data_IF_829645022407
#
_entry.id   IF_829645022407
#
_cell.length_a   1.000
_cell.length_b   1.000
_cell.length_c   1.000
_cell.angle_alpha   90.00
_cell.angle_beta   90.00
_cell.angle_gamma   90.00
#
_symmetry.space_group_name_H-M   'P 1'
#
loop_
_entity.id
_entity.type
_entity.pdbx_description
1 polymer ?
#
# COMPACT_ATOMS: atom_id res chain seq x y z
N UNK A 1 3.01 10.98 24.36
CA UNK A 1 2.37 10.36 23.14
C UNK A 1 1.58 11.10 22.05
N UNK A 2 1.85 11.55 21.41
CA UNK A 2 0.59 12.26 20.42
C UNK A 2 -0.22 11.27 20.09
N UNK A 3 -0.38 10.04 19.23
CA UNK A 3 -1.48 8.89 19.09
C UNK A 3 -1.96 8.17 20.14
N UNK A 4 -3.23 8.79 20.46
CA UNK A 4 -4.13 7.87 21.67
C UNK A 4 -5.02 7.22 21.34
N UNK A 5 -5.52 6.85 20.07
CA UNK A 5 -6.38 5.79 19.71
C UNK A 5 -5.64 5.74 17.81
N UNK A 6 -6.35 4.41 17.69
CA UNK A 6 -5.97 3.80 16.20
C UNK A 6 -6.98 2.38 16.18
N UNK A 7 -7.31 2.14 15.09
CA UNK A 7 -8.17 1.07 14.72
C UNK A 7 -6.38 -0.48 14.73
N UNK A 8 -6.44 -0.85 16.00
CA UNK A 8 -6.18 -1.44 16.41
C UNK A 8 -6.16 -3.23 15.73
N UNK A 9 -7.16 -3.46 14.97
CA UNK A 9 -7.34 -4.57 14.63
C UNK A 9 -6.65 -5.51 13.13
N UNK A 10 -5.88 -4.06 12.44
CA UNK A 10 -4.94 -4.52 11.41
C UNK A 10 -3.77 -3.43 11.34
N UNK A 11 -3.25 -3.61 12.42
CA UNK A 11 -1.75 -2.97 12.53
C UNK A 11 -0.68 -3.72 11.81
N UNK A 12 -0.04 -2.90 10.98
CA UNK A 12 1.34 -3.84 10.55
C UNK A 12 2.19 -4.42 11.40
N UNK A 13 2.62 -5.88 11.00
CA UNK A 13 3.54 -6.25 11.86
C UNK A 13 4.67 -5.27 13.14
N UNK A 14 5.34 -4.13 12.34
CA UNK A 14 6.48 -3.21 12.83
C UNK A 14 5.41 -2.55 13.84
N UNK A 15 4.21 -2.14 14.20
CA UNK A 15 3.83 -1.51 15.36
C UNK A 15 3.17 -2.53 16.03
N UNK A 16 3.00 -4.07 15.64
CA UNK A 16 1.97 -4.63 16.65
C UNK A 16 2.47 -4.93 18.29
N UNK A 17 3.69 -4.57 18.31
CA UNK A 17 3.65 -4.46 20.19
C UNK A 17 3.55 -3.30 20.52
N UNK A 18 3.45 -1.82 20.21
CA UNK A 18 2.40 -1.13 20.15
C UNK A 18 1.25 -1.30 20.43
N UNK A 19 0.26 -1.78 19.92
CA UNK A 19 -1.16 -2.22 19.47
C UNK A 19 -1.87 -1.59 21.05
N UNK A 20 -0.99 -2.24 22.33
CA UNK A 20 -1.55 -2.30 23.78
C UNK A 20 -1.53 -0.83 24.03
N UNK A 21 -0.95 0.10 23.60
CA UNK A 21 -0.51 1.55 23.93
C UNK A 21 -1.70 2.23 23.44
N UNK A 22 -2.70 2.34 22.72
CA UNK A 22 -3.78 2.47 21.84
C UNK A 22 -5.34 2.15 22.29
N UNK A 23 -5.67 3.09 22.08
CA UNK A 23 -7.21 2.52 22.58
C UNK A 23 -7.54 2.83 21.16
N UNK A 24 -8.34 1.10 20.97
CA UNK A 24 -9.04 0.44 19.45
C UNK A 24 -10.83 1.54 19.31
N UNK A 25 -10.39 2.54 18.61
CA UNK A 25 -11.30 3.21 17.83
C UNK A 25 -12.34 2.92 16.97
N UNK A 26 -12.09 1.79 16.55
CA UNK A 26 -12.97 1.30 15.40
C UNK A 26 -12.31 0.38 14.43
N UNK A 27 -12.69 0.28 13.43
CA UNK A 27 -11.91 -0.37 12.05
C UNK A 27 -11.25 0.53 11.02
N UNK A 28 -10.82 -0.06 10.15
CA UNK A 28 -9.97 0.82 8.80
C UNK A 28 -11.28 1.04 8.07
N UNK A 29 -12.64 0.71 8.31
CA UNK A 29 -13.93 1.08 7.38
C UNK A 29 -14.97 2.01 8.37
N UNK A 30 -14.64 1.49 9.41
CA UNK A 30 -15.94 2.06 10.63
C UNK A 30 -15.49 2.47 11.74
N UNK A 31 -15.36 3.57 12.02
CA UNK A 31 -15.37 4.63 13.34
C UNK A 31 -16.00 4.15 14.52
N UNK A 32 -15.78 4.35 15.69
CA UNK A 32 -16.55 3.70 16.70
C UNK A 32 -16.38 5.10 17.64
N UNK A 33 -17.85 6.07 17.23
CA UNK A 33 -18.04 7.14 17.39
C UNK A 33 -18.19 7.31 19.05
N UNK A 34 -18.58 6.13 19.63
CA UNK A 34 -18.70 6.55 21.19
C UNK A 34 -17.11 6.03 21.80
N UNK A 35 -15.84 5.47 21.22
CA UNK A 35 -14.50 5.38 21.55
C UNK A 35 -14.05 6.64 21.20
N UNK A 36 -13.73 7.45 20.41
CA UNK A 36 -13.84 8.41 19.79
C UNK A 36 -14.32 9.71 20.89
N UNK A 37 -15.77 9.80 21.15
CA UNK A 37 -16.08 10.79 21.70
C UNK A 37 -15.55 10.35 23.14
N UNK A 38 -15.44 9.55 23.93
CA UNK A 38 -15.20 8.67 25.32
C UNK A 38 -13.39 9.54 25.65
N UNK A 39 -13.00 9.12 24.42
CA UNK A 39 -11.32 9.54 24.15
C UNK A 39 -11.06 11.23 24.21
N UNK A 40 -12.15 11.88 23.64
CA UNK A 40 -11.94 13.20 23.50
C UNK A 40 -10.88 13.61 23.12
N UNK A 41 -10.42 13.71 21.84
CA UNK A 41 -9.32 13.42 20.85
C UNK A 41 -9.07 15.68 20.48
N UNK A 42 -7.83 15.86 20.37
CA UNK A 42 -7.94 17.29 20.16
C UNK A 42 -8.08 16.93 18.67
N UNK A 43 -7.39 15.99 17.99
CA UNK A 43 -7.26 15.69 16.55
C UNK A 43 -7.73 14.76 15.96
N UNK A 44 -8.31 14.57 14.89
CA UNK A 44 -8.85 13.01 14.18
C UNK A 44 -7.67 13.05 12.94
N UNK A 45 -7.72 11.66 12.56
CA UNK A 45 -6.93 11.90 11.31
C UNK A 45 -7.51 10.78 10.76
N UNK A 46 -8.28 11.08 9.59
CA UNK A 46 -8.73 9.79 8.71
C UNK A 46 -8.11 9.74 7.02
N UNK A 47 -8.56 8.32 6.64
CA UNK A 47 -7.80 8.70 5.13
C UNK A 47 -9.50 8.17 4.18
N UNK A 48 -9.24 8.13 2.95
CA UNK A 48 -10.28 8.07 2.36
C UNK A 48 -12.12 6.96 2.03
N UNK A 49 -11.35 6.07 3.03
CA UNK A 49 -11.81 4.85 3.49
C UNK A 49 -13.03 5.51 4.79
N UNK A 50 -12.92 6.40 5.22
CA UNK A 50 -13.88 6.99 6.47
C UNK A 50 -14.37 8.61 5.65
N UNK A 51 -14.04 8.89 4.89
CA UNK A 51 -14.65 10.44 4.20
C UNK A 51 -16.48 10.35 4.16
N UNK A 52 -17.11 9.41 4.41
CA UNK A 52 -18.66 9.12 4.85
C UNK A 52 -19.01 9.63 6.20
N UNK A 53 -17.72 9.53 7.38
CA UNK A 53 -17.87 9.63 8.53
C UNK A 53 -17.12 10.80 8.79
N UNK A 54 -17.06 11.48 7.96
CA UNK A 54 -15.75 13.06 8.11
C UNK A 54 -17.16 14.11 8.80
N UNK A 55 -18.22 14.44 8.42
CA UNK A 55 -19.06 15.23 9.29
C UNK A 55 -19.45 15.20 10.45
N UNK A 56 -19.62 13.32 10.71
CA UNK A 56 -19.88 12.92 12.41
C UNK A 56 -18.55 12.87 13.13
N UNK A 57 -17.56 12.83 12.59
CA UNK A 57 -16.33 12.97 13.45
C UNK A 57 -15.99 14.40 13.79
N UNK A 58 -16.20 15.22 12.89
CA UNK A 58 -15.66 16.80 13.23
C UNK A 58 -17.73 16.96 14.40
N UNK A 59 -17.79 16.84 14.91
CA UNK A 59 -18.68 17.11 16.01
C UNK A 59 -17.92 16.71 17.34
N UNK A 60 -16.85 15.72 16.80
CA UNK A 60 -15.97 15.53 18.27
C UNK A 60 -14.54 16.27 18.43
N UNK A 61 -14.21 16.29 16.50
CA UNK A 61 -12.75 17.28 17.01
C UNK A 61 -12.74 17.61 15.34
N UNK A 62 -11.42 18.17 15.63
CA UNK A 62 -11.64 18.90 13.91
C UNK A 62 -10.82 17.72 13.19
N UNK A 63 -10.82 17.41 11.65
CA UNK A 63 -10.87 16.31 11.14
C UNK A 63 -9.60 16.53 10.03
N UNK A 64 -8.76 15.70 9.68
CA UNK A 64 -7.84 16.12 9.12
C UNK A 64 -8.24 14.98 7.95
N UNK A 65 -8.51 14.88 6.43
CA UNK A 65 -7.65 14.07 5.78
C UNK A 65 -6.81 13.86 4.81
N UNK A 66 -6.04 12.77 5.23
CA UNK A 66 -4.64 12.63 5.34
C UNK A 66 -4.86 11.24 3.81
N UNK A 67 -4.82 11.01 2.63
CA UNK A 67 -4.77 10.35 1.70
C UNK A 67 -3.87 10.40 0.79
N UNK A 68 -3.20 9.15 0.00
CA UNK A 68 -2.71 9.07 -1.23
C UNK A 68 -3.48 9.20 -2.83
N UNK A 69 -2.96 10.03 -3.39
CA UNK A 69 -3.58 9.96 -4.87
C UNK A 69 -2.48 8.90 -5.66
N UNK A 70 -3.11 8.03 -6.50
CA UNK A 70 -2.41 6.73 -6.90
C UNK A 70 -1.81 7.52 -8.40
N UNK A 71 -2.37 8.27 -8.60
CA UNK A 71 -1.98 9.39 -9.94
C UNK A 71 -0.48 9.93 -9.68
N UNK A 72 0.02 10.40 -8.16
CA UNK A 72 0.37 11.34 -7.90
C UNK A 72 1.05 10.80 -6.41
N UNK A 73 1.15 9.41 -6.17
CA UNK A 73 1.73 8.71 -5.33
C UNK A 73 2.92 9.55 -4.81
N UNK A 74 4.10 9.92 -4.77
CA UNK A 74 4.78 10.23 -4.76
C UNK A 74 4.90 11.76 -3.48
N UNK A 75 3.94 12.69 -4.56
CA UNK A 75 3.75 14.03 -4.44
C UNK A 75 2.85 14.36 -3.46
N UNK A 76 1.79 12.99 -3.07
CA UNK A 76 0.84 12.96 -1.93
C UNK A 76 1.43 12.51 -0.93
N UNK A 77 2.06 11.66 -0.83
CA UNK A 77 3.06 11.31 0.50
C UNK A 77 3.80 12.65 0.98
N UNK A 78 4.15 13.41 0.12
CA UNK A 78 5.11 14.32 0.67
C UNK A 78 4.31 15.15 1.67
N UNK A 79 2.98 15.77 0.78
CA UNK A 79 2.05 16.29 0.80
C UNK A 79 1.96 16.12 2.65
N UNK A 80 1.44 14.75 2.59
CA UNK A 80 0.91 14.08 3.89
C UNK A 80 1.70 14.29 5.06
N UNK A 81 3.69 13.58 4.77
CA UNK A 81 4.46 14.52 5.79
C UNK A 81 4.65 15.63 5.92
N UNK A 82 4.02 16.71 5.30
CA UNK A 82 4.57 18.21 5.42
C UNK A 82 3.02 18.76 6.52
N UNK A 83 2.38 17.82 5.79
CA UNK A 83 1.32 18.34 6.75
C UNK A 83 1.57 17.92 8.30
N UNK A 84 1.78 16.68 8.28
CA UNK A 84 1.95 16.23 10.23
C UNK A 84 2.68 16.76 10.39
N UNK A 85 3.92 17.24 10.01
CA UNK A 85 5.29 18.23 10.45
C UNK A 85 4.56 19.22 10.72
N UNK A 86 3.95 20.23 10.44
CA UNK A 86 3.06 21.64 10.63
C UNK A 86 1.84 21.30 12.08
N UNK A 87 1.43 19.98 11.59
CA UNK A 87 0.17 19.53 12.96
C UNK A 87 1.18 19.82 14.13
N UNK A 88 2.40 18.70 14.36
CA UNK A 88 2.82 18.55 15.79
C UNK A 88 4.59 19.67 15.58
N UNK A 89 4.20 20.65 14.84
CA UNK A 89 5.38 21.55 15.28
C UNK A 89 6.70 20.95 15.15
N UNK A 90 7.06 19.69 13.88
CA UNK A 90 7.82 18.78 13.19
C UNK A 90 8.64 19.12 12.07
N UNK A 91 8.62 20.57 11.25
CA UNK A 91 8.74 20.88 10.57
C UNK A 91 9.90 20.55 9.70
N UNK A 92 11.32 20.50 10.43
CA UNK A 92 12.36 20.24 10.30
C UNK A 92 12.35 18.74 10.33
N UNK A 93 11.98 17.69 10.57
CA UNK A 93 12.09 16.31 10.84
C UNK A 93 11.25 16.32 9.52
N UNK A 94 10.04 16.73 9.41
CA UNK A 94 9.48 16.42 7.68
C UNK A 94 9.91 16.78 6.90
N UNK A 95 10.72 17.42 6.61
CA UNK A 95 11.60 17.88 5.42
C UNK A 95 12.88 16.83 5.67
N UNK A 96 13.57 16.63 6.54
CA UNK A 96 14.66 15.41 6.88
C UNK A 96 14.34 14.12 5.98
N UNK A 97 12.88 13.88 6.36
CA UNK A 97 12.50 12.67 5.89
C UNK A 97 12.07 12.79 4.17
N UNK A 98 11.34 13.96 4.32
CA UNK A 98 11.46 13.87 2.80
C UNK A 98 13.13 13.99 1.96
N UNK A 99 13.73 14.49 1.85
CA UNK A 99 14.80 14.44 1.75
C UNK A 99 15.73 13.17 1.84
N UNK A 100 15.73 12.32 2.49
CA UNK A 100 16.32 10.77 2.55
C UNK A 100 15.02 10.26 2.08
N UNK A 101 14.11 10.20 1.77
CA UNK A 101 13.28 9.66 0.99
C UNK A 101 13.53 9.69 -0.45
N UNK A 102 13.74 10.98 -0.78
CA UNK A 102 14.01 11.48 -2.18
C UNK A 102 15.49 10.71 -2.83
N UNK A 103 16.71 10.44 -1.97
CA UNK A 103 17.57 10.11 -1.83
C UNK A 103 17.34 8.45 -2.01
N UNK A 104 16.63 7.79 -1.10
CA UNK A 104 16.19 6.11 -2.16
C UNK A 104 15.92 6.18 -3.04
N UNK A 105 14.63 6.71 -2.99
CA UNK A 105 13.61 6.86 -4.76
C UNK A 105 14.99 6.72 -5.54
N UNK A 106 15.79 8.07 -5.85
CA UNK A 106 16.74 8.39 -6.76
C UNK A 106 17.75 7.23 -6.79
N UNK A 107 18.44 6.40 -5.52
CA UNK A 107 19.04 5.26 -5.53
C UNK A 107 18.39 4.08 -6.28
N UNK A 108 16.83 3.41 -5.90
CA UNK A 108 16.44 2.64 -6.92
C UNK A 108 16.23 2.92 -8.19
N UNK A 109 15.89 4.55 -8.77
CA UNK A 109 15.76 5.07 -10.10
C UNK A 109 16.99 4.50 -10.92
N UNK A 110 18.36 5.07 -10.04
CA UNK A 110 19.67 4.60 -10.67
C UNK A 110 19.76 3.15 -10.84
N UNK A 111 19.47 2.08 -10.44
CA UNK A 111 19.55 0.86 -10.56
C UNK A 111 18.53 -0.08 -11.19
N UNK A 112 16.86 0.67 -11.54
CA UNK A 112 16.32 0.21 -12.23
C UNK A 112 16.66 1.17 -14.08
N UNK A 113 16.88 2.04 -14.50
CA UNK A 113 17.68 3.17 -15.11
C UNK A 113 18.19 1.64 -16.53
N UNK A 114 18.45 0.47 -16.17
CA UNK A 114 19.08 -0.17 -17.11
C UNK A 114 17.98 -1.58 -17.29
N UNK A 115 17.13 -1.67 -16.29
CA UNK A 115 15.85 -2.98 -16.31
C UNK A 115 14.79 -2.49 -17.64
N UNK A 116 14.89 -3.46 -18.79
CA UNK A 116 14.40 -3.07 -19.76
C UNK A 116 13.24 -4.15 -19.44
N UNK A 117 13.06 -4.93 -18.94
CA UNK A 117 12.21 -5.93 -18.32
C UNK A 117 11.02 -5.38 -18.09
N UNK A 118 9.78 -6.35 -18.68
CA UNK A 118 8.73 -6.04 -18.64
C UNK A 118 7.95 -6.46 -17.56
N UNK A 119 7.81 -5.78 -16.55
CA UNK A 119 6.98 -5.75 -15.40
C UNK A 119 6.03 -6.19 -14.79
N UNK A 120 5.22 -6.95 -14.20
CA UNK A 120 4.23 -7.15 -13.33
C UNK A 120 3.69 -6.68 -11.93
N UNK A 121 2.90 -6.47 -11.74
CA UNK A 121 2.64 -6.49 -10.36
C UNK A 121 1.49 -7.07 -9.61
N UNK A 122 1.27 -8.28 -8.94
CA UNK A 122 0.01 -9.20 -8.49
C UNK A 122 -0.33 -9.17 -7.33
N UNK A 123 -1.46 -8.96 -6.88
CA UNK A 123 -1.89 -9.05 -5.74
C UNK A 123 -2.63 -10.69 -5.85
N UNK A 124 -2.09 -11.25 -4.51
CA UNK A 124 -2.69 -12.40 -4.14
C UNK A 124 -4.18 -12.11 -3.03
N UNK A 125 -4.97 -12.69 -3.55
CA UNK A 125 -6.18 -13.04 -1.91
C UNK A 125 -6.86 -14.15 -2.45
N UNK A 126 -6.99 -14.46 -0.98
CA UNK A 126 -8.08 -15.66 -0.85
C UNK A 126 -8.23 -16.46 -2.17
N UNK A 127 -6.90 -17.59 -2.66
CA UNK A 127 -6.88 -17.90 -4.11
C UNK A 127 -7.38 -17.11 -5.17
N UNK A 128 -7.08 -16.09 -5.01
CA UNK A 128 -7.31 -14.99 -6.31
C UNK A 128 -5.89 -14.33 -6.97
N UNK A 129 -5.85 -13.94 -7.81
CA UNK A 129 -4.96 -12.93 -8.66
C UNK A 129 -5.77 -11.98 -9.24
N UNK A 130 -5.32 -10.52 -8.92
CA UNK A 130 -5.19 -9.35 -9.73
C UNK A 130 -4.12 -8.48 -10.01
N UNK A 131 -3.98 -8.46 -11.47
CA UNK A 131 -2.84 -7.12 -11.79
C UNK A 131 -3.15 -6.15 -11.19
N UNK A 132 -1.89 -5.08 -11.20
CA UNK A 132 -1.57 -3.78 -11.06
C UNK A 132 -0.65 -3.46 -12.07
N UNK A 133 -0.85 -2.42 -12.79
CA UNK A 133 0.11 -1.31 -13.42
C UNK A 133 0.35 0.11 -13.04
N UNK A 134 0.46 0.48 -14.37
CA UNK A 134 0.54 2.45 -14.09
C UNK A 134 -1.02 2.67 -13.67
N UNK A 135 -1.34 4.29 -12.62
CA UNK A 135 -2.26 4.60 -12.64
C UNK A 135 -3.10 4.20 -11.80
N UNK A 136 -2.54 2.79 -11.04
CA UNK A 136 -3.25 2.01 -9.58
C UNK A 136 -2.63 1.90 -8.20
N UNK A 137 -3.09 1.20 -7.14
CA UNK A 137 -2.47 1.17 -6.14
C UNK A 137 -1.59 0.96 -6.34
N UNK A 138 -0.38 0.21 -6.89
CA UNK A 138 1.06 -0.08 -7.28
C UNK A 138 1.68 0.47 -8.45
N UNK A 139 0.87 1.75 -8.99
CA UNK A 139 1.85 2.74 -9.66
C UNK A 139 3.28 3.45 -9.52
N UNK A 140 3.24 3.25 -8.56
CA UNK A 140 4.81 3.84 -7.73
C UNK A 140 5.81 3.20 -8.07
N UNK A 141 5.40 1.91 -8.37
CA UNK A 141 6.70 0.75 -8.96
C UNK A 141 7.49 1.31 -10.18
N UNK A 142 6.10 1.67 -10.63
CA UNK A 142 6.56 2.06 -12.58
C UNK A 142 6.66 3.55 -12.63
N UNK A 143 5.96 4.26 -11.81
CA UNK A 143 6.10 6.04 -12.24
C UNK A 143 6.89 6.45 -11.33
N UNK A 144 7.45 5.86 -10.07
CA UNK A 144 8.42 6.62 -9.26
C UNK A 144 9.72 5.61 -9.14
N UNK A 145 9.28 4.22 -9.30
CA UNK A 145 10.58 3.64 -9.06
C UNK A 145 11.40 3.54 -10.55
N UNK A 146 10.49 3.56 -12.03
CA UNK A 146 11.18 3.55 -12.88
C UNK A 146 11.05 2.45 -13.59
N UNK A 147 10.52 1.41 -13.00
CA UNK A 147 10.10 -0.32 -13.56
C UNK A 147 9.37 -0.20 -14.84
N UNK A 148 10.25 -0.96 -15.90
CA UNK A 148 8.70 -0.68 -17.45
C UNK A 148 7.62 -1.86 -17.22
N UNK A 149 6.62 -1.20 -17.07
CA UNK A 149 5.43 -1.68 -17.04
C UNK A 149 5.25 -2.67 -18.28
N UNK A 150 4.24 -3.59 -18.12
CA UNK A 150 4.03 -4.94 -19.47
C UNK A 150 2.94 -3.95 -20.47
N UNK A 151 3.43 -4.32 -21.85
CA UNK A 151 2.52 -3.68 -22.70
C UNK A 151 0.96 -4.09 -22.69
N UNK A 152 0.40 -5.14 -22.12
CA UNK A 152 -0.61 -5.00 -22.10
C UNK A 152 -1.58 -4.38 -21.26
N UNK A 153 -2.72 -3.96 -21.46
CA UNK A 153 -3.19 -2.87 -20.73
C UNK A 153 -4.26 -3.74 -19.81
N UNK A 154 -3.60 -3.11 -18.68
CA UNK A 154 -4.32 -3.54 -17.63
C UNK A 154 -5.41 -2.26 -16.82
N UNK A 155 -6.03 -2.50 -16.39
CA UNK A 155 -7.14 -1.65 -15.99
C UNK A 155 -6.74 -0.58 -14.67
N UNK A 156 -6.91 0.69 -15.23
CA UNK A 156 -6.35 1.49 -13.87
C UNK A 156 -7.26 1.47 -12.39
N UNK A 157 -6.94 0.61 -11.90
CA UNK A 157 -7.91 -0.15 -10.41
C UNK A 157 -7.03 -0.03 -9.06
N UNK A 158 -7.84 0.54 -7.94
CA UNK A 158 -7.35 0.62 -6.64
C UNK A 158 -7.69 -0.84 -6.66
N UNK A 159 -8.62 -1.98 -7.59
CA UNK A 159 -8.49 -3.03 -6.29
C UNK A 159 -7.42 -3.87 -7.48
N UNK A 160 -7.21 -3.54 -8.81
CA UNK A 160 -6.86 -4.15 -9.77
C UNK A 160 -7.70 -4.97 -10.52
N UNK A 161 -6.94 -5.57 -11.78
CA UNK A 161 -7.54 -6.09 -12.94
C UNK A 161 -7.60 -7.88 -12.37
N UNK A 162 -8.95 -8.59 -12.45
CA UNK A 162 -8.59 -10.06 -12.14
C UNK A 162 -7.93 -10.76 -13.22
N UNK A 163 -6.99 -11.42 -13.03
CA UNK A 163 -6.26 -12.21 -13.96
C UNK A 163 -6.20 -13.55 -13.44
N UNK A 164 -6.38 -14.53 -15.01
CA UNK A 164 -6.31 -15.76 -14.18
C UNK A 164 -5.12 -16.82 -15.13
N UNK A 165 -4.70 -17.95 -14.46
CA UNK A 165 -3.49 -18.56 -15.23
C UNK A 165 -3.06 -17.90 -16.60
N UNK A 166 -4.21 -18.53 -17.64
CA UNK A 166 -3.91 -17.89 -19.06
C UNK A 166 -3.47 -16.52 -19.69
N UNK A 167 -4.16 -15.38 -18.45
CA UNK A 167 -4.16 -14.39 -18.51
C UNK A 167 -2.64 -13.77 -18.70
N UNK A 168 -2.50 -14.17 -17.31
CA UNK A 168 -0.87 -14.19 -16.76
C UNK A 168 -0.17 -14.59 -17.53
N UNK A 169 -0.01 -15.49 -18.53
CA UNK A 169 0.83 -16.72 -19.17
C UNK A 169 0.53 -15.77 -20.54
N UNK A 170 -0.47 -15.22 -20.82
CA UNK A 170 -0.63 -14.14 -22.83
C UNK A 170 -0.01 -13.02 -22.03
N UNK A 171 0.06 -12.34 -20.68
CA UNK A 171 0.71 -10.98 -20.27
C UNK A 171 1.97 -11.64 -20.58
N UNK A 172 2.72 -12.41 -19.90
CA UNK A 172 4.04 -12.93 -19.87
C UNK A 172 4.95 -11.97 -19.84
N UNK A 173 4.99 -11.74 -18.17
CA UNK A 173 6.13 -10.73 -17.47
C UNK A 173 7.23 -11.39 -17.58
N UNK A 174 8.25 -10.24 -17.65
CA UNK A 174 9.88 -10.76 -17.27
C UNK A 174 10.48 -10.48 -15.92
N UNK A 175 9.40 -9.67 -15.07
CA UNK A 175 9.49 -9.66 -13.56
C UNK A 175 7.71 -9.47 -13.31
N UNK A 176 7.78 -10.19 -11.82
CA UNK A 176 6.77 -10.53 -11.54
C UNK A 176 6.73 -10.13 -9.95
N UNK A 177 6.31 -9.16 -9.56
CA UNK A 177 6.27 -8.85 -8.17
C UNK A 177 5.15 -9.21 -7.26
N UNK A 178 4.82 -9.78 -6.08
CA UNK A 178 4.23 -10.04 -5.92
C UNK A 178 3.80 -9.71 -4.23
N UNK A 179 2.54 -9.36 -4.00
CA UNK A 179 2.12 -9.08 -2.78
C UNK A 179 1.01 -9.77 -1.92
N UNK A 180 0.92 -10.82 -1.25
CA UNK A 180 -0.04 -11.51 -0.68
C UNK A 180 -0.43 -10.77 0.39
N UNK A 181 -1.99 -10.46 0.01
CA UNK A 181 -3.25 -9.65 1.02
C UNK A 181 -3.57 -10.43 2.01
N UNK A 182 -3.74 -11.73 1.52
CA UNK A 182 -4.47 -12.50 2.58
C UNK A 182 -2.98 -12.84 4.29
N UNK A 183 -1.96 -12.79 3.39
CA UNK A 183 -0.59 -12.56 4.52
C UNK A 183 -0.62 -11.53 5.20
N UNK A 184 -0.33 -10.60 4.64
CA UNK A 184 -0.37 -8.86 5.27
C UNK A 184 -2.24 -9.06 6.41
N UNK A 185 -2.81 -9.58 6.41
CA UNK A 185 -4.14 -9.71 7.08
C UNK A 185 -3.72 -10.42 8.75
N UNK A 186 -2.51 -11.08 8.32
CA UNK A 186 -2.32 -12.43 9.52
C UNK A 186 -3.02 -13.74 9.35
N UNK A 187 -3.17 -13.63 8.73
CA UNK A 187 -4.12 -14.85 7.95
C UNK A 187 -2.93 -16.06 6.71
N UNK A 188 -1.87 -16.74 7.46
CA UNK A 188 -1.32 -18.16 6.17
C UNK A 188 -2.74 -18.81 5.26
N UNK A 189 -2.39 -18.35 3.82
CA UNK A 189 -3.41 -19.16 3.17
C UNK A 189 -2.24 -19.95 2.08
N UNK A 190 -2.14 -21.20 2.43
CA UNK A 190 -1.79 -22.25 1.32
C UNK A 190 -1.97 -22.33 0.20
N UNK A 191 -3.19 -21.57 -0.06
CA UNK A 191 -4.33 -21.55 -1.44
C UNK A 191 -3.33 -20.48 -2.16
N UNK A 192 -2.92 -19.28 -2.03
CA UNK A 192 -2.16 -18.47 -2.46
C UNK A 192 -0.70 -18.82 -2.92
N UNK A 193 -0.19 -19.20 -1.91
CA UNK A 193 1.44 -20.38 -2.42
C UNK A 193 1.19 -21.04 -3.40
N UNK A 194 0.69 -22.05 -3.48
CA UNK A 194 -0.32 -23.07 -4.69
C UNK A 194 -0.63 -22.12 -5.96
N UNK A 195 -1.16 -20.70 -6.04
CA UNK A 195 -1.22 -19.64 -7.03
C UNK A 195 0.06 -19.89 -8.07
N UNK A 196 0.75 -19.79 -7.49
CA UNK A 196 2.21 -19.63 -8.21
C UNK A 196 2.79 -21.01 -8.76
N UNK A 197 2.36 -22.17 -8.22
CA UNK A 197 2.89 -23.38 -8.09
C UNK A 197 1.93 -24.33 -9.53
N UNK A 198 2.19 -23.49 -10.70
CA UNK A 198 1.29 -23.73 -11.54
C UNK A 198 2.11 -24.09 -13.19
N UNK A 199 1.38 -24.57 -13.64
CA UNK A 199 1.99 -25.07 -15.44
C UNK A 199 2.00 -23.76 -15.90
N UNK A 200 0.96 -23.03 -15.78
CA UNK A 200 0.89 -21.52 -16.91
C UNK A 200 2.04 -20.44 -16.11
N UNK A 201 2.14 -20.58 -14.82
CA UNK A 201 2.82 -20.07 -14.33
C UNK A 201 4.75 -20.09 -14.24
N UNK A 202 4.71 -21.18 -15.01
CA UNK A 202 5.89 -22.05 -14.97
C UNK A 202 6.42 -21.77 -16.29
N UNK A 203 5.43 -21.36 -17.75
CA UNK A 203 5.96 -20.92 -18.47
C UNK A 203 6.18 -19.39 -19.08
N UNK A 204 5.84 -18.68 -17.74
CA UNK A 204 6.64 -17.57 -17.79
C UNK A 204 7.77 -16.86 -17.58
N UNK A 205 8.11 -16.14 -18.46
CA UNK A 205 9.85 -15.34 -18.70
C UNK A 205 10.11 -15.20 -16.91
N UNK A 206 9.11 -14.40 -16.28
CA UNK A 206 9.48 -14.15 -14.77
C UNK A 206 9.86 -15.74 -14.07
N UNK A 207 9.31 -16.88 -14.43
CA UNK A 207 9.49 -17.88 -13.30
C UNK A 207 10.78 -18.43 -14.27
N UNK A 208 11.06 -18.52 -15.63
CA UNK A 208 11.91 -19.35 -16.24
C UNK A 208 13.69 -18.37 -15.75
N UNK A 209 13.61 -16.85 -15.54
CA UNK A 209 14.99 -16.44 -15.01
C UNK A 209 14.79 -15.93 -13.68
N UNK A 210 13.65 -17.11 -13.09
CA UNK A 210 13.87 -16.22 -11.50
C UNK A 210 13.71 -14.57 -10.99
N UNK A 211 13.04 -14.32 -11.70
CA UNK A 211 12.37 -12.89 -11.72
C UNK A 211 10.91 -12.68 -11.02
N UNK A 212 10.66 -14.01 -10.16
CA UNK A 212 9.33 -13.66 -9.47
C UNK A 212 9.23 -13.75 -7.84
N UNK A 213 9.24 -12.19 -7.65
CA UNK A 213 10.03 -11.47 -6.39
C UNK A 213 8.65 -11.38 -5.08
N UNK A 214 8.61 -12.30 -4.33
CA UNK A 214 7.59 -11.87 -2.92
C UNK A 214 7.75 -10.54 -2.35
N UNK A 215 7.06 -9.63 -2.72
CA UNK A 215 7.86 -8.18 -1.78
C UNK A 215 6.83 -8.50 -0.20
N UNK A 216 7.91 -7.90 0.75
CA UNK A 216 7.21 -7.83 1.79
C UNK A 216 5.76 -7.45 2.51
N UNK A 217 4.68 -8.06 2.22
CA UNK A 217 3.00 -8.09 2.40
C UNK A 217 2.72 -7.07 3.51
N UNK A 218 3.12 -6.98 4.18
CA UNK A 218 3.05 -5.93 5.38
C UNK A 218 3.13 -4.63 5.01
N UNK A 219 4.35 -4.50 4.56
CA UNK A 219 4.87 -3.08 4.24
C UNK A 219 4.11 -2.61 2.67
N UNK A 220 3.70 -3.77 2.03
CA UNK A 220 3.71 -3.27 0.48
C UNK A 220 1.95 -3.13 0.58
N UNK A 221 1.41 -3.76 1.53
CA UNK A 221 -0.70 -3.48 1.22
C UNK A 221 -0.45 -2.63 2.43
N UNK A 222 0.36 -3.12 3.64
CA UNK A 222 -0.63 -1.71 5.37
C UNK A 222 0.02 -0.79 5.28
N UNK A 223 1.20 -0.99 4.85
CA UNK A 223 2.15 0.71 5.27
C UNK A 223 2.14 1.69 3.84
N UNK A 224 1.82 1.08 2.71
CA UNK A 224 2.30 2.11 1.27
C UNK A 224 0.84 3.23 1.48
N UNK A 225 0.65 3.89 2.60
CA UNK A 225 0.45 5.52 2.54
C UNK A 225 -0.94 5.63 2.09
N UNK A 226 -2.14 4.69 2.39
CA UNK A 226 -3.59 4.74 2.63
C UNK A 226 -3.84 4.14 3.69
#
# INVERSE_FOLDING_TARGET
>A
DAVTGTATDNMPAYLADKADQFENVGTLKEPNVEALANLAPELIIISNRLLDFAEQLEEIAPVVVLSVDYTDYWGSVQKNITTLGVIFDEEEAAEEAIVTLNEEIESVKAKTAGISEKTLTLLLNDGSMSAFSTGSRFGFIYETLGFTPVDAAIEDSTHGQSVGYEGLLEINPQILFVIDRTAALGTASDENAALLENDFVYQTDAYKNNKIINLSSDLWYLSGGG
#
